data_IF_504660368426
#
_entry.id   IF_504660368426
#
_cell.length_a   1.000
_cell.length_b   1.000
_cell.length_c   1.000
_cell.angle_alpha   90.00
_cell.angle_beta   90.00
_cell.angle_gamma   90.00
#
_symmetry.space_group_name_H-M   'P 1'
#
loop_
_entity.id
_entity.type
_entity.pdbx_description
1 polymer ?
#
# COMPACT_ATOMS: atom_id res chain seq x y z
N UNK A 1 1.59 28.18 13.34
CA UNK A 1 2.03 26.67 13.73
C UNK A 1 2.23 25.84 12.76
N UNK A 2 1.55 26.06 11.20
CA UNK A 2 1.53 25.60 10.37
C UNK A 2 3.00 24.62 9.61
N UNK A 3 3.92 25.96 9.92
CA UNK A 3 5.09 26.07 8.83
C UNK A 3 6.42 25.11 10.14
N UNK A 4 6.23 24.73 11.26
CA UNK A 4 6.75 24.23 12.33
C UNK A 4 7.26 22.95 11.95
N UNK A 5 5.76 22.20 11.49
CA UNK A 5 5.37 20.55 11.11
C UNK A 5 5.80 20.60 9.90
N UNK A 6 5.67 21.21 8.60
CA UNK A 6 6.65 21.66 7.59
C UNK A 6 7.80 21.19 7.91
N UNK A 7 8.67 22.10 8.44
CA UNK A 7 10.23 22.19 8.40
C UNK A 7 11.05 20.89 9.20
N UNK A 8 9.65 20.25 10.19
CA UNK A 8 10.35 19.13 10.85
C UNK A 8 10.46 17.68 9.68
N UNK A 9 9.21 17.93 8.90
CA UNK A 9 9.02 16.67 7.92
C UNK A 9 9.92 16.65 7.03
N UNK A 10 10.28 18.11 6.12
CA UNK A 10 11.26 18.20 5.40
C UNK A 10 12.82 17.98 5.98
N UNK A 11 12.97 18.09 7.49
CA UNK A 11 14.39 17.46 7.58
C UNK A 11 14.62 16.13 8.08
N UNK A 12 13.06 15.54 8.46
CA UNK A 12 13.13 14.32 8.30
C UNK A 12 13.15 13.40 7.01
N UNK A 13 12.84 13.92 6.19
CA UNK A 13 13.02 13.23 4.58
C UNK A 13 14.22 13.97 4.40
N UNK A 14 14.96 14.66 4.41
CA UNK A 14 15.87 15.19 3.68
C UNK A 14 17.05 13.82 4.96
N UNK A 15 16.74 13.68 6.04
CA UNK A 15 17.58 12.86 6.64
C UNK A 15 17.14 11.08 6.19
N UNK A 16 15.91 10.94 5.83
CA UNK A 16 15.59 9.42 5.76
C UNK A 16 16.08 9.52 3.41
N UNK A 17 16.57 10.37 2.86
CA UNK A 17 17.04 10.48 1.74
C UNK A 17 18.09 9.55 1.82
N UNK A 18 18.08 8.97 0.53
CA UNK A 18 19.17 7.53 -0.03
C UNK A 18 19.52 6.67 1.27
N UNK A 19 18.32 6.25 2.14
CA UNK A 19 18.24 5.30 2.96
C UNK A 19 17.50 4.27 2.58
N UNK A 20 17.35 3.18 3.02
CA UNK A 20 15.93 2.47 2.28
C UNK A 20 14.94 2.55 2.81
N UNK A 21 14.73 3.46 4.03
CA UNK A 21 13.21 3.67 4.62
C UNK A 21 12.11 2.34 4.83
N UNK A 22 11.02 3.14 5.21
CA UNK A 22 9.88 1.56 5.65
C UNK A 22 9.58 0.82 4.00
N UNK A 23 9.93 -0.33 4.21
CA UNK A 23 9.59 -1.64 3.38
C UNK A 23 8.55 -2.66 3.89
N UNK A 24 8.37 -3.36 2.98
CA UNK A 24 6.96 -4.77 3.43
C UNK A 24 7.95 -5.70 4.49
N UNK A 25 8.93 -5.73 4.04
CA UNK A 25 9.73 -6.97 5.08
C UNK A 25 9.98 -6.21 6.71
N UNK A 26 10.43 -5.03 6.72
CA UNK A 26 10.54 -4.13 7.79
C UNK A 26 9.68 -3.79 8.33
N UNK A 27 8.49 -3.66 7.45
CA UNK A 27 6.45 -3.70 8.15
C UNK A 27 6.24 -4.73 8.76
N UNK A 28 6.53 -5.96 8.38
CA UNK A 28 6.66 -7.68 8.70
C UNK A 28 7.37 -7.78 10.00
N UNK A 29 8.54 -7.15 10.06
CA UNK A 29 9.33 -7.50 11.27
C UNK A 29 9.23 -6.73 12.54
N UNK A 30 8.31 -5.52 12.66
CA UNK A 30 7.98 -4.96 13.26
C UNK A 30 6.58 -5.22 13.94
N UNK A 31 5.66 -5.59 12.89
CA UNK A 31 4.26 -6.29 13.62
C UNK A 31 4.53 -7.35 13.78
N UNK A 32 5.55 -8.55 13.15
CA UNK A 32 5.85 -9.52 14.51
C UNK A 32 6.09 -9.31 15.52
N UNK A 33 7.64 -8.35 15.88
CA UNK A 33 7.96 -8.21 17.41
C UNK A 33 6.71 -7.49 18.06
N UNK A 34 5.96 -6.51 17.67
CA UNK A 34 4.77 -5.83 18.85
C UNK A 34 4.15 -6.77 18.43
N UNK A 35 3.84 -8.15 17.98
CA UNK A 35 2.89 -9.27 18.79
C UNK A 35 3.39 -9.91 19.21
N UNK A 36 4.77 -10.14 19.04
CA UNK A 36 5.71 -11.54 20.33
C UNK A 36 5.50 -10.37 21.80
N UNK A 37 5.78 -9.34 21.82
CA UNK A 37 5.95 -8.52 22.71
C UNK A 37 3.99 -8.87 23.60
N UNK A 38 3.61 -8.54 22.64
CA UNK A 38 2.05 -8.78 23.55
C UNK A 38 1.61 -10.30 23.74
N UNK A 39 1.99 -10.91 23.07
CA UNK A 39 1.90 -12.49 23.58
C UNK A 39 2.71 -12.67 25.12
N UNK A 40 3.89 -12.01 25.04
CA UNK A 40 5.05 -12.23 26.16
C UNK A 40 4.21 -11.51 27.48
N UNK A 41 3.66 -10.35 26.92
CA UNK A 41 2.71 -9.41 28.31
C UNK A 41 1.58 -10.61 28.57
N UNK A 42 0.60 -11.04 28.19
CA UNK A 42 -0.30 -12.16 28.53
C UNK A 42 0.32 -13.00 28.87
N UNK A 43 1.10 -13.79 28.41
CA UNK A 43 2.30 -15.08 29.65
C UNK A 43 2.23 -14.70 30.59
N UNK A 44 3.12 -13.64 30.54
CA UNK A 44 3.70 -12.94 32.07
C UNK A 44 2.48 -12.73 33.21
N UNK A 45 1.12 -12.52 32.77
CA UNK A 45 0.12 -12.24 33.64
C UNK A 45 -0.30 -13.36 33.78
N UNK A 46 -0.53 -14.73 32.84
CA UNK A 46 -1.22 -15.67 33.19
C UNK A 46 -0.42 -16.98 33.66
N UNK A 47 0.74 -17.06 33.39
CA UNK A 47 1.69 -18.02 33.86
C UNK A 47 3.36 -17.14 33.99
N UNK A 48 3.93 -16.18 35.17
CA UNK A 48 4.65 -15.68 35.17
C UNK A 48 6.32 -16.89 35.40
N UNK A 49 6.36 -17.33 34.30
CA UNK A 49 7.89 -17.87 33.82
C UNK A 49 9.06 -16.94 33.18
N UNK A 50 10.16 -16.73 34.25
CA UNK A 50 10.71 -15.22 34.45
C UNK A 50 11.84 -16.07 32.91
N UNK A 51 12.22 -17.49 32.96
CA UNK A 51 13.41 -17.96 31.67
C UNK A 51 12.64 -17.59 30.57
N UNK A 52 11.39 -18.09 30.15
CA UNK A 52 10.43 -17.98 28.87
C UNK A 52 10.31 -16.74 28.16
N UNK A 53 9.81 -15.86 29.53
CA UNK A 53 9.31 -14.29 29.13
C UNK A 53 10.58 -13.48 28.71
N UNK A 54 11.93 -13.92 28.78
CA UNK A 54 13.26 -13.08 29.16
C UNK A 54 13.82 -13.49 27.87
N UNK A 55 13.56 -15.03 27.40
CA UNK A 55 13.86 -15.32 26.19
C UNK A 55 12.81 -14.61 25.06
N UNK A 56 11.69 -14.32 24.82
CA UNK A 56 10.73 -14.06 24.20
C UNK A 56 11.15 -12.41 23.38
N UNK A 57 10.93 -11.75 24.98
CA UNK A 57 11.65 -10.70 25.10
C UNK A 57 12.52 -10.45 24.06
N UNK A 58 13.94 -10.75 24.63
CA UNK A 58 15.34 -10.60 23.89
C UNK A 58 15.09 -10.67 22.66
N UNK A 59 14.32 -12.04 21.86
CA UNK A 59 13.54 -12.13 20.36
C UNK A 59 13.27 -11.09 20.07
N UNK A 60 12.19 -10.71 20.63
CA UNK A 60 10.82 -9.69 20.23
C UNK A 60 12.26 -7.83 19.71
N UNK A 61 13.01 -7.70 21.35
CA UNK A 61 13.85 -6.43 20.96
C UNK A 61 14.45 -6.46 19.42
N UNK A 62 15.37 -7.93 19.86
CA UNK A 62 16.52 -7.99 18.50
C UNK A 62 15.88 -7.96 16.87
N UNK A 63 14.58 -8.61 17.08
CA UNK A 63 13.88 -8.34 15.87
C UNK A 63 13.12 -6.82 15.09
N UNK A 64 12.79 -6.09 16.53
CA UNK A 64 12.76 -4.90 16.46
C UNK A 64 13.69 -3.83 16.29
N UNK A 65 15.14 -4.08 16.59
CA UNK A 65 16.38 -3.79 16.20
C UNK A 65 16.94 -3.78 14.99
N UNK A 66 16.64 -5.02 14.96
CA UNK A 66 17.23 -5.37 13.32
C UNK A 66 15.88 -4.90 12.08
N UNK A 67 14.69 -4.36 12.57
CA UNK A 67 13.89 -3.88 11.74
C UNK A 67 14.48 -2.01 11.85
N UNK A 68 14.39 -1.60 12.54
CA UNK A 68 15.27 -0.39 12.50
C UNK A 68 16.69 0.13 11.65
N UNK A 69 17.49 -1.28 12.16
CA UNK A 69 18.77 -0.77 10.96
C UNK A 69 18.15 -0.79 10.00
N UNK A 70 17.26 -2.41 9.54
CA UNK A 70 17.01 -2.07 7.85
C UNK A 70 16.60 -0.74 7.42
N UNK A 71 15.76 -0.07 8.28
CA UNK A 71 15.47 1.08 7.93
C UNK A 71 16.07 2.45 7.71
N UNK A 72 16.84 1.90 8.73
CA UNK A 72 18.44 3.35 8.46
C UNK A 72 19.47 2.80 7.70
N UNK A 73 19.55 1.57 6.58
CA UNK A 73 20.73 1.30 6.18
C UNK A 73 20.75 2.18 4.73
N UNK A 74 21.73 2.13 4.24
CA UNK A 74 22.15 3.04 3.28
C UNK A 74 22.37 1.91 2.15
N UNK A 75 22.65 0.84 2.38
CA UNK A 75 22.70 0.27 1.19
C UNK A 75 21.34 -0.86 0.75
N UNK A 76 20.90 0.15 -0.24
CA UNK A 76 19.10 0.49 -0.44
C UNK A 76 18.91 -0.98 -1.51
N UNK A 77 20.14 -1.22 -2.34
CA UNK A 77 19.97 -2.39 -3.48
C UNK A 77 19.95 -3.57 -2.78
N UNK A 78 20.81 -4.00 -1.85
CA UNK A 78 20.64 -5.23 -1.36
C UNK A 78 19.93 -5.24 -0.10
N UNK A 79 19.11 -4.03 -0.02
CA UNK A 79 17.59 -4.12 0.88
C UNK A 79 16.09 -4.48 0.07
N UNK A 80 16.67 -3.67 -1.59
CA UNK A 80 15.48 -4.18 -2.13
C UNK A 80 15.32 -6.22 -2.71
N UNK A 81 16.71 -6.15 -2.94
CA UNK A 81 16.57 -7.43 -3.37
C UNK A 81 15.92 -8.22 -2.13
N UNK A 82 16.69 -8.57 -0.41
CA UNK A 82 16.14 -9.31 0.32
C UNK A 82 14.15 -8.90 0.58
N UNK A 83 13.95 -7.55 0.16
CA UNK A 83 12.31 -7.63 0.21
C UNK A 83 11.50 -8.26 -1.28
N UNK A 84 12.64 -8.16 -2.08
CA UNK A 84 12.15 -8.93 -3.33
C UNK A 84 11.78 -10.13 -3.01
N UNK A 85 12.99 -11.17 -2.57
CA UNK A 85 12.98 -12.11 -2.09
C UNK A 85 11.61 -12.76 -1.32
N UNK A 86 11.08 -11.69 0.00
CA UNK A 86 10.48 -11.96 0.55
C UNK A 86 9.27 -11.70 0.45
N UNK A 87 9.31 -10.86 -0.63
CA UNK A 87 7.50 -10.90 -1.33
C UNK A 87 7.57 -12.32 -2.60
N UNK A 88 8.68 -12.67 -3.16
CA UNK A 88 8.44 -13.81 -3.60
C UNK A 88 8.05 -14.98 -2.82
N UNK A 89 8.95 -15.12 -1.65
CA UNK A 89 8.63 -16.29 -0.70
C UNK A 89 6.42 -16.11 -0.26
N UNK A 90 6.29 -15.09 0.38
CA UNK A 90 4.84 -15.12 0.70
C UNK A 90 4.08 -15.28 -0.51
N UNK A 91 4.91 -15.12 -2.15
CA UNK A 91 3.90 -15.45 -3.29
C UNK A 91 3.45 -16.92 -3.24
N UNK A 92 4.79 -17.66 -3.32
CA UNK A 92 4.78 -18.89 -3.22
C UNK A 92 4.01 -19.76 -1.92
N UNK A 93 3.91 -19.13 -0.66
CA UNK A 93 3.03 -19.69 0.78
C UNK A 93 1.81 -18.84 0.00
N UNK A 94 1.16 -18.80 -1.29
CA UNK A 94 -0.07 -18.37 -0.65
C UNK A 94 -0.56 -16.74 -0.11
N UNK A 95 -0.07 -16.60 1.12
CA UNK A 95 0.32 -15.53 1.52
C UNK A 95 -0.39 -14.28 1.11
N UNK A 96 0.04 -13.63 -0.02
CA UNK A 96 0.27 -12.60 -0.75
C UNK A 96 -0.86 -12.10 -1.15
N UNK A 97 -1.86 -12.50 -1.37
CA UNK A 97 -3.23 -12.31 -1.93
C UNK A 97 -3.92 -11.55 -1.53
N UNK A 98 -3.29 -10.97 0.09
CA UNK A 98 -3.86 -9.81 0.55
C UNK A 98 -3.34 -8.70 -0.03
N UNK A 99 -3.37 -8.20 -1.19
CA UNK A 99 -2.78 -6.83 -1.60
C UNK A 99 -2.80 -6.82 -3.21
N UNK A 100 -3.20 -7.77 -3.67
CA UNK A 100 -2.98 -7.29 -5.24
C UNK A 100 -4.38 -7.31 -6.07
N UNK A 101 -5.44 -7.96 -5.75
CA UNK A 101 -6.39 -7.67 -5.69
C UNK A 101 -7.20 -6.82 -5.70
N UNK A 102 -7.29 -6.23 -3.95
CA UNK A 102 -7.50 -4.88 -3.71
C UNK A 102 -7.30 -3.58 -4.24
N UNK A 103 -5.81 -3.87 -4.74
CA UNK A 103 -5.27 -2.67 -5.28
C UNK A 103 -5.63 -2.09 -6.25
N UNK A 104 -5.86 -3.19 -7.30
CA UNK A 104 -6.28 -2.98 -8.37
C UNK A 104 -7.79 -2.34 -8.76
N UNK A 105 -8.51 -2.61 -7.55
CA UNK A 105 -10.00 -2.21 -7.17
C UNK A 105 -9.74 -0.99 -7.08
N UNK A 106 -9.30 -0.91 -6.08
CA UNK A 106 -9.08 0.75 -5.45
C UNK A 106 -8.35 1.44 -6.47
N UNK A 107 -7.16 1.23 -7.43
CA UNK A 107 -6.58 1.74 -8.23
C UNK A 107 -7.63 2.51 -9.48
N UNK A 108 -8.37 1.89 -9.53
CA UNK A 108 -9.59 1.90 -10.69
C UNK A 108 -10.63 2.49 -9.85
N UNK A 109 -11.33 2.74 -8.36
CA UNK A 109 -11.92 3.60 -8.13
C UNK A 109 -11.13 4.46 -7.83
N UNK A 110 -10.05 4.92 -7.54
CA UNK A 110 -9.36 6.58 -7.31
C UNK A 110 -9.32 6.84 -8.85
N UNK A 111 -9.16 5.75 -9.87
CA UNK A 111 -9.28 6.59 -10.95
C UNK A 111 -10.78 7.29 -11.40
N UNK A 112 -11.64 6.58 -10.76
CA UNK A 112 -13.10 7.12 -11.11
C UNK A 112 -13.13 8.28 -10.19
N UNK A 113 -12.99 8.67 -9.31
CA UNK A 113 -13.22 9.52 -7.83
C UNK A 113 -12.36 10.62 -8.61
N UNK A 114 -11.18 10.61 -9.02
CA UNK A 114 -10.33 11.62 -9.15
C UNK A 114 -10.81 12.17 -10.97
N UNK A 115 -11.15 11.68 -11.69
CA UNK A 115 -11.22 11.78 -12.81
C UNK A 115 -13.35 12.26 -12.76
N UNK A 116 -13.74 12.01 -11.64
CA UNK A 116 -15.09 11.99 -11.65
C UNK A 116 -15.78 13.54 -11.71
N UNK A 117 -14.94 14.21 -11.47
CA UNK A 117 -15.36 15.77 -12.01
C UNK A 117 -15.14 16.10 -13.37
N UNK A 118 -14.17 15.31 -13.90
CA UNK A 118 -14.02 15.72 -14.93
C UNK A 118 -14.52 15.39 -15.98
N UNK A 119 -14.49 13.73 -16.10
CA UNK A 119 -15.13 12.79 -17.16
C UNK A 119 -15.74 11.74 -16.42
N UNK A 120 -17.54 11.43 -17.20
CA UNK A 120 -17.75 10.21 -16.89
C UNK A 120 -17.79 9.11 -17.98
N UNK A 121 -17.64 7.57 -17.54
CA UNK A 121 -17.46 6.69 -18.31
C UNK A 121 -18.70 6.16 -18.79
N UNK A 122 -18.55 5.50 -19.54
CA UNK A 122 -19.70 4.84 -20.70
C UNK A 122 -19.20 3.59 -21.54
N UNK A 123 -19.79 2.66 -21.07
CA UNK A 123 -19.93 1.16 -21.91
C UNK A 123 -20.46 1.40 -23.51
N UNK A 124 -19.39 0.91 -24.84
CA UNK A 124 -20.18 1.32 -25.46
C UNK A 124 -21.09 0.06 -25.82
N UNK A 125 -22.67 0.10 -26.43
CA UNK A 125 -22.84 -1.07 -26.81
C UNK A 125 -22.76 -2.01 -27.56
N UNK A 126 -21.76 -1.89 -28.73
CA UNK A 126 -20.98 -3.13 -29.88
C UNK A 126 -19.86 -3.38 -29.25
N UNK A 127 -18.79 -2.90 -29.15
CA UNK A 127 -17.49 -3.25 -28.77
C UNK A 127 -17.70 -3.50 -26.80
N UNK A 128 -18.64 -3.07 -25.79
CA UNK A 128 -18.34 -3.18 -24.35
C UNK A 128 -17.14 -2.30 -24.08
N UNK A 129 -16.38 -1.91 -24.43
CA UNK A 129 -15.24 -0.95 -24.42
C UNK A 129 -15.80 0.46 -23.14
N UNK A 130 -15.05 0.40 -22.57
CA UNK A 130 -15.46 2.07 -21.52
C UNK A 130 -14.75 3.04 -21.68
N UNK A 131 -15.06 3.99 -22.73
CA UNK A 131 -15.14 5.23 -23.25
C UNK A 131 -15.34 6.12 -22.22
N UNK A 132 -14.26 7.20 -22.34
CA UNK A 132 -14.42 8.28 -21.55
C UNK A 132 -14.23 9.37 -22.13
N UNK A 133 -15.45 9.93 -21.43
CA UNK A 133 -16.44 11.25 -21.82
C UNK A 133 -16.41 11.94 -21.30
N UNK A 134 -15.86 13.64 -21.93
CA UNK A 134 -16.14 14.92 -21.14
C UNK A 134 -17.58 15.75 -20.13
N UNK A 135 -17.09 15.58 -19.40
CA UNK A 135 -18.57 15.80 -18.31
C UNK A 135 -18.94 17.41 -18.77
N UNK A 136 -19.80 17.11 -19.95
CA UNK A 136 -20.98 18.20 -20.05
C UNK A 136 -22.31 17.76 -19.84
N UNK A 137 -23.50 18.51 -19.15
CA UNK A 137 -24.88 18.22 -19.34
C UNK A 137 -25.43 18.04 -20.82
N UNK A 138 -26.39 16.93 -20.80
CA UNK A 138 -27.28 16.89 -22.00
C UNK A 138 -26.94 15.63 -22.21
N UNK A 139 -27.94 15.64 -23.49
CA UNK A 139 -28.06 14.11 -24.63
C UNK A 139 -27.00 14.27 -25.84
N UNK A 140 -26.66 13.61 -25.84
CA UNK A 140 -25.30 14.17 -27.17
C UNK A 140 -25.42 12.86 -27.78
N UNK A 141 -25.04 12.87 -28.95
CA UNK A 141 -24.30 11.21 -29.90
C UNK A 141 -23.11 11.34 -29.87
N UNK A 142 -22.38 10.14 -29.71
CA UNK A 142 -21.20 9.88 -29.84
C UNK A 142 -20.64 8.87 -30.39
N UNK A 143 -19.18 9.15 -31.17
CA UNK A 143 -19.19 7.51 -31.97
C UNK A 143 -17.83 7.14 -31.64
N UNK A 144 -17.75 5.80 -31.33
CA UNK A 144 -17.01 4.87 -30.61
C UNK A 144 -15.42 5.16 -31.35
N UNK A 145 -14.69 5.31 -30.89
CA UNK A 145 -13.30 5.30 -31.44
C UNK A 145 -12.74 3.97 -32.16
N UNK A 146 -13.24 3.03 -31.07
CA UNK A 146 -12.86 1.98 -31.69
C UNK A 146 -13.74 1.14 -32.73
N UNK A 147 -15.24 0.66 -32.73
CA UNK A 147 -16.10 0.32 -33.71
C UNK A 147 -16.96 1.15 -34.30
N UNK A 148 -16.70 2.85 -34.41
CA UNK A 148 -17.39 3.33 -35.09
C UNK A 148 -18.58 3.56 -34.91
N UNK A 149 -19.26 3.05 -33.91
CA UNK A 149 -20.82 2.83 -33.16
C UNK A 149 -21.09 4.16 -32.95
N UNK A 150 -22.60 4.70 -33.63
CA UNK A 150 -22.86 6.15 -32.60
C UNK A 150 -24.07 5.48 -31.80
N UNK A 151 -23.53 5.99 -30.34
CA UNK A 151 -24.32 6.03 -29.43
C UNK A 151 -25.10 7.18 -29.12
N UNK A 152 -25.97 7.59 -28.27
CA UNK A 152 -26.48 8.31 -27.87
C UNK A 152 -26.69 8.46 -26.31
N UNK A 153 -26.05 9.44 -25.58
CA UNK A 153 -25.38 9.36 -24.52
C UNK A 153 -26.16 10.49 -23.43
N UNK A 154 -27.10 10.21 -22.38
CA UNK A 154 -27.26 11.02 -21.72
C UNK A 154 -26.62 11.21 -19.80
N UNK A 155 -25.90 12.45 -19.95
CA UNK A 155 -25.22 13.42 -19.05
C UNK A 155 -25.54 13.75 -17.99
N UNK A 156 -26.49 12.84 -16.64
CA UNK A 156 -27.37 13.84 -15.79
C UNK A 156 -26.42 14.59 -14.74
N UNK A 157 -25.42 14.69 -14.55
CA UNK A 157 -24.61 15.30 -13.73
C UNK A 157 -24.03 13.56 -12.96
#
# INVERSE_FOLDING_TARGET
MQNKWRDIALKMTQFLYGRNGFDKLSGFLLITGMILNGINSLIRVWRPSVTVTAIISAVSFSLLAFAVFRILSRNVEKRRMEDFKFRNLLKLLGISKIGSEKSVAIKNLNLRIRYSRTHRFRKCPKCKRLLRLKKKRGKREIDCPHCGEKMKVRIWI
#
